data_IF_559859498611
#
_entry.id   IF_559859498611
#
_cell.length_a   1.000
_cell.length_b   1.000
_cell.length_c   1.000
_cell.angle_alpha   90.00
_cell.angle_beta   90.00
_cell.angle_gamma   90.00
#
_symmetry.space_group_name_H-M   'P 1'
#
loop_
_entity.id
_entity.type
_entity.pdbx_description
1 polymer ?
#
# COMPACT_ATOMS: atom_id res chain seq x y z
N UNK A 1 2.61 -10.38 -14.11
CA UNK A 1 3.74 -10.37 -13.76
C UNK A 1 3.75 -8.39 -14.44
N UNK A 2 5.06 -8.08 -13.67
CA UNK A 2 5.53 -6.46 -14.17
C UNK A 2 6.14 -7.06 -15.35
N UNK A 3 5.87 -6.11 -16.46
CA UNK A 3 6.91 -6.07 -17.62
C UNK A 3 7.60 -5.51 -17.33
N UNK A 4 7.57 -4.13 -16.89
CA UNK A 4 8.54 -3.19 -17.23
C UNK A 4 8.64 -2.10 -16.03
N UNK A 5 9.48 -1.43 -15.67
CA UNK A 5 9.39 -0.29 -14.32
C UNK A 5 10.96 0.17 -14.40
N UNK A 6 10.86 1.78 -14.00
CA UNK A 6 11.63 2.72 -14.26
C UNK A 6 11.43 3.75 -13.03
N UNK A 7 12.30 4.31 -12.94
CA UNK A 7 12.16 6.06 -11.92
C UNK A 7 11.89 7.05 -12.99
N UNK A 8 10.51 7.62 -12.62
CA UNK A 8 10.27 9.34 -13.14
C UNK A 8 10.74 10.52 -12.92
N UNK A 9 11.43 10.31 -11.49
CA UNK A 9 11.93 11.48 -11.00
C UNK A 9 13.59 11.75 -10.75
N UNK A 10 14.30 12.47 -11.46
CA UNK A 10 15.61 12.55 -11.27
C UNK A 10 15.76 13.24 -9.85
N UNK A 11 14.95 13.77 -8.97
CA UNK A 11 15.15 14.03 -7.76
C UNK A 11 15.79 12.74 -6.61
N UNK A 12 16.97 12.78 -5.55
CA UNK A 12 17.50 11.93 -5.08
C UNK A 12 16.80 11.57 -3.78
N UNK A 13 15.69 12.52 -2.87
CA UNK A 13 14.94 12.65 -2.30
C UNK A 13 13.73 11.55 -1.92
N UNK A 14 12.93 11.79 -3.58
CA UNK A 14 12.21 11.43 -3.48
C UNK A 14 12.04 9.87 -4.83
N UNK A 15 11.31 9.14 -5.02
CA UNK A 15 10.85 8.21 -6.16
C UNK A 15 8.96 8.60 -6.50
N UNK A 16 8.95 8.86 -7.83
CA UNK A 16 7.98 7.97 -8.29
C UNK A 16 8.45 6.89 -9.46
N UNK A 17 7.52 6.01 -9.23
CA UNK A 17 7.67 4.89 -10.48
C UNK A 17 6.32 4.47 -11.31
N UNK A 18 7.16 4.65 -12.82
CA UNK A 18 6.46 3.92 -13.83
C UNK A 18 6.61 2.25 -13.66
N UNK A 19 5.24 1.18 -13.40
CA UNK A 19 5.23 0.06 -13.50
C UNK A 19 4.06 0.05 -14.54
N UNK A 20 4.67 -1.23 -15.51
CA UNK A 20 3.31 -1.78 -16.43
C UNK A 20 3.35 -3.25 -15.91
N UNK A 21 2.00 -3.58 -15.79
CA UNK A 21 1.35 -4.78 -15.19
C UNK A 21 0.98 -5.69 -16.52
N UNK A 22 1.33 -6.79 -17.20
CA UNK A 22 1.22 -7.55 -18.18
C UNK A 22 -0.14 -7.82 -17.99
N UNK A 23 -1.32 -8.21 -18.26
CA UNK A 23 -2.64 -8.55 -18.56
C UNK A 23 -2.54 -9.67 -19.60
N UNK A 24 -1.75 -10.18 -20.39
CA UNK A 24 -1.94 -11.00 -21.36
C UNK A 24 -2.57 -12.45 -21.58
N UNK A 25 -1.93 -12.95 -19.82
CA UNK A 25 -2.32 -13.91 -19.43
C UNK A 25 -3.24 -14.12 -18.73
N UNK A 26 -4.36 -13.12 -18.85
CA UNK A 26 -5.70 -13.18 -17.91
C UNK A 26 -6.42 -12.74 -19.03
N UNK A 27 -8.38 -12.87 -18.47
CA UNK A 27 -9.11 -12.24 -18.90
C UNK A 27 -9.54 -10.90 -18.50
N UNK A 28 -8.28 -10.44 -17.55
CA UNK A 28 -8.54 -8.82 -17.53
C UNK A 28 -8.68 -7.96 -18.78
N UNK A 29 -9.15 -7.14 -18.65
CA UNK A 29 -10.22 -6.24 -19.39
C UNK A 29 -10.11 -4.80 -18.74
N UNK A 30 -9.78 -3.43 -19.08
CA UNK A 30 -9.66 -2.03 -18.47
C UNK A 30 -10.16 -1.32 -20.12
N UNK A 31 -10.40 -0.15 -19.75
CA UNK A 31 -11.09 1.15 -20.19
C UNK A 31 -10.04 2.22 -19.43
N UNK A 32 -9.79 3.61 -20.66
CA UNK A 32 -9.01 4.18 -20.24
C UNK A 32 -9.71 5.22 -19.54
N UNK A 33 -8.57 5.52 -18.39
CA UNK A 33 -9.05 6.27 -17.40
C UNK A 33 -9.99 5.20 -15.84
N UNK A 34 -9.67 4.21 -16.35
CA UNK A 34 -9.99 3.18 -14.93
C UNK A 34 -9.12 3.35 -13.83
N UNK A 35 -9.37 2.67 -12.67
CA UNK A 35 -8.24 2.53 -12.03
C UNK A 35 -7.93 0.83 -11.66
N UNK A 36 -6.34 0.49 -11.19
CA UNK A 36 -5.59 -0.55 -10.99
C UNK A 36 -5.91 -0.62 -9.33
N UNK A 37 -6.40 -1.59 -8.85
CA UNK A 37 -6.14 -1.74 -7.51
C UNK A 37 -4.90 -2.78 -6.95
N UNK A 38 -3.89 -2.29 -6.85
CA UNK A 38 -2.32 -3.09 -5.97
C UNK A 38 -2.84 -3.89 -4.44
N UNK A 39 -2.94 -5.25 -4.73
CA UNK A 39 -2.59 -5.81 -3.48
C UNK A 39 -1.21 -5.81 -2.68
N UNK A 40 -0.85 -5.33 -1.73
CA UNK A 40 0.35 -5.12 -0.95
C UNK A 40 0.61 -5.67 -0.09
N UNK A 41 2.13 -5.85 0.33
CA UNK A 41 2.15 -6.63 1.10
C UNK A 41 2.99 -6.06 2.65
N UNK A 42 2.74 -6.21 3.89
CA UNK A 42 3.64 -5.50 4.88
C UNK A 42 4.74 -5.98 4.39
N UNK A 43 6.03 -4.69 5.17
CA UNK A 43 7.14 -4.56 5.46
C UNK A 43 7.64 -5.88 6.16
N UNK A 44 8.42 -6.58 6.43
CA UNK A 44 8.95 -7.76 7.22
C UNK A 44 9.40 -6.93 8.66
N UNK A 45 10.10 -6.13 8.60
CA UNK A 45 10.81 -5.33 9.67
C UNK A 45 9.74 -5.28 10.88
N UNK A 46 8.11 -4.37 10.41
CA UNK A 46 6.81 -4.45 10.80
C UNK A 46 6.30 -5.44 11.41
N UNK A 47 6.30 -6.49 10.35
CA UNK A 47 5.68 -7.68 10.41
C UNK A 47 6.43 -8.90 11.99
N UNK A 48 8.10 -8.02 11.95
CA UNK A 48 9.29 -8.79 12.72
C UNK A 48 8.70 -8.21 14.37
N UNK A 49 8.94 -6.79 13.95
CA UNK A 49 8.54 -5.96 15.01
C UNK A 49 7.34 -6.43 15.79
N UNK A 50 6.06 -6.49 15.19
CA UNK A 50 4.72 -7.42 15.93
C UNK A 50 5.06 -8.57 16.34
N UNK A 51 5.83 -9.64 15.65
CA UNK A 51 5.61 -11.14 16.33
C UNK A 51 6.97 -10.82 17.46
N UNK A 52 7.81 -9.98 17.37
CA UNK A 52 8.48 -9.56 18.91
C UNK A 52 7.73 -9.14 19.84
N UNK A 53 6.68 -7.56 19.57
CA UNK A 53 6.18 -7.43 20.65
C UNK A 53 5.65 -8.19 21.37
N UNK A 54 4.77 -9.44 20.94
CA UNK A 54 3.74 -10.29 21.31
C UNK A 54 4.61 -11.80 21.83
N UNK A 55 5.71 -11.47 21.64
CA UNK A 55 6.77 -13.07 21.84
C UNK A 55 6.20 -14.10 20.87
N UNK A 56 6.12 -13.52 19.90
CA UNK A 56 5.81 -14.78 18.57
C UNK A 56 6.73 -15.41 17.79
N UNK A 57 7.85 -14.55 17.67
CA UNK A 57 8.79 -14.62 16.52
C UNK A 57 9.39 -16.53 16.75
N UNK A 58 9.64 -16.92 17.50
CA UNK A 58 9.76 -18.70 17.87
C UNK A 58 8.41 -19.45 17.11
N UNK A 59 7.41 -18.67 16.60
CA UNK A 59 5.84 -19.28 16.24
C UNK A 59 5.56 -18.74 14.80
N UNK A 60 6.18 -17.98 14.25
CA UNK A 60 5.45 -17.28 13.17
C UNK A 60 5.47 -18.04 11.93
N UNK A 61 6.08 -19.33 11.74
CA UNK A 61 5.40 -20.29 11.10
C UNK A 61 4.52 -21.29 11.35
N UNK A 62 4.13 -21.09 13.11
CA UNK A 62 3.10 -22.38 13.35
C UNK A 62 1.77 -21.87 12.52
N UNK A 63 1.33 -23.15 11.79
CA UNK A 63 0.10 -23.29 11.33
C UNK A 63 -1.08 -22.96 12.64
N UNK A 64 -2.23 -22.21 12.58
CA UNK A 64 -3.01 -22.33 13.53
C UNK A 64 -4.06 -22.29 12.46
N UNK A 65 -5.55 -22.47 13.49
CA UNK A 65 -6.80 -22.35 12.75
C UNK A 65 -7.23 -21.22 13.68
N UNK A 66 -7.96 -20.69 13.28
CA UNK A 66 -9.18 -19.62 13.91
C UNK A 66 -10.41 -20.51 13.14
N UNK A 67 -11.58 -20.03 14.22
CA UNK A 67 -12.66 -21.04 14.34
C UNK A 67 -13.94 -19.26 14.60
N UNK A 68 -14.82 -19.01 13.61
CA UNK A 68 -16.01 -18.18 14.36
C UNK A 68 -16.36 -18.87 15.66
N UNK A 69 -16.96 -18.47 16.31
CA UNK A 69 -17.22 -18.76 17.56
C UNK A 69 -18.91 -18.51 17.18
N UNK A 70 -19.16 -17.28 16.84
CA UNK A 70 -20.36 -17.16 16.14
C UNK A 70 -20.83 -17.37 14.94
N UNK A 71 -22.12 -17.95 14.69
CA UNK A 71 -22.53 -18.58 12.88
C UNK A 71 -22.94 -17.02 12.27
N UNK A 72 -22.54 -15.98 12.67
CA UNK A 72 -22.84 -14.83 11.76
C UNK A 72 -21.58 -14.14 11.24
N UNK A 73 -20.49 -14.80 12.13
CA UNK A 73 -19.05 -14.23 12.14
C UNK A 73 -17.82 -15.02 10.90
N UNK A 74 -17.26 -14.20 10.08
CA UNK A 74 -16.64 -14.51 9.67
C UNK A 74 -15.01 -14.66 9.64
N UNK A 75 -14.21 -16.12 9.41
CA UNK A 75 -13.09 -15.59 9.68
C UNK A 75 -12.55 -14.68 8.29
N UNK A 76 -11.77 -13.88 8.18
CA UNK A 76 -11.47 -12.78 7.26
C UNK A 76 -10.59 -12.82 6.63
N UNK A 77 -9.73 -14.44 6.30
CA UNK A 77 -8.74 -14.59 5.37
C UNK A 77 -8.76 -16.48 5.52
N UNK A 78 -8.09 -17.04 4.56
CA UNK A 78 -8.14 -18.37 3.96
C UNK A 78 -7.33 -18.87 5.45
N UNK A 79 -8.12 -19.78 6.08
CA UNK A 79 -7.47 -20.75 7.36
C UNK A 79 -7.58 -22.40 6.75
N UNK A 80 -7.10 -23.06 7.11
CA UNK A 80 -5.60 -22.24 8.33
C UNK A 80 -4.55 -21.95 7.57
N UNK A 81 -3.51 -20.91 8.63
CA UNK A 81 -2.86 -20.75 8.16
C UNK A 81 -1.74 -20.01 9.34
N UNK A 82 -0.81 -19.08 8.43
CA UNK A 82 0.40 -18.87 9.94
C UNK A 82 0.09 -17.78 10.48
N UNK A 83 0.81 -17.58 11.56
CA UNK A 83 0.77 -16.00 12.25
C UNK A 83 1.52 -15.01 11.30
N UNK A 84 2.92 -15.34 10.76
CA UNK A 84 3.35 -14.58 9.67
C UNK A 84 2.47 -14.06 8.21
N UNK A 85 1.63 -15.29 7.89
CA UNK A 85 0.92 -15.12 6.59
C UNK A 85 -0.21 -14.40 7.17
N UNK A 86 -0.91 -14.00 8.37
CA UNK A 86 -1.99 -13.52 8.87
C UNK A 86 -1.68 -11.89 8.50
N UNK A 87 -0.17 -11.43 9.78
CA UNK A 87 -0.04 -10.23 9.74
C UNK A 87 1.00 -9.63 8.21
N UNK A 88 1.14 -10.58 7.86
CA UNK A 88 1.85 -10.18 6.03
C UNK A 88 1.12 -9.93 4.86
N UNK A 89 0.49 -10.63 4.99
CA UNK A 89 -0.77 -10.77 3.78
C UNK A 89 -2.42 -10.30 3.70
N UNK A 90 -2.94 -10.14 5.07
CA UNK A 90 -4.24 -10.09 6.01
C UNK A 90 -4.47 -8.85 6.95
N UNK A 91 -3.79 -8.44 7.58
CA UNK A 91 -3.73 -7.54 8.52
C UNK A 91 -3.20 -6.29 8.20
N UNK A 92 -3.87 -4.93 8.51
CA UNK A 92 -3.35 -3.63 8.38
C UNK A 92 -2.49 -3.11 9.29
N UNK A 93 -1.19 -3.76 9.72
CA UNK A 93 -0.96 -3.60 10.77
C UNK A 93 0.43 -2.08 11.11
N UNK A 94 0.61 -1.55 9.52
CA UNK A 94 1.28 -0.39 9.33
C UNK A 94 0.41 0.69 9.74
N UNK A 95 -1.08 1.08 9.81
CA UNK A 95 -1.64 1.79 9.96
C UNK A 95 -1.67 2.53 11.89
N UNK A 96 -1.69 3.57 11.77
CA UNK A 96 -2.41 4.54 12.96
C UNK A 96 -2.89 3.79 13.60
N UNK A 97 -2.23 3.59 15.23
CA UNK A 97 -2.87 2.92 16.08
C UNK A 97 -4.22 3.90 16.28
N UNK A 98 -5.82 3.11 16.81
CA UNK A 98 -6.24 3.64 17.56
C UNK A 98 -6.62 3.78 18.81
N UNK A 99 -7.23 5.02 19.55
CA UNK A 99 -7.07 5.17 20.77
C UNK A 99 -8.32 4.20 20.96
N UNK A 100 -9.56 3.67 20.39
CA UNK A 100 -10.56 2.89 20.40
C UNK A 100 -9.74 1.53 21.41
N UNK A 101 -8.75 0.82 20.10
CA UNK A 101 -8.19 -0.13 20.60
C UNK A 101 -7.08 -0.28 21.50
N UNK A 102 -6.34 0.79 21.71
CA UNK A 102 -5.59 1.00 22.66
C UNK A 102 -6.39 1.06 23.99
N UNK A 103 -7.84 1.13 24.23
CA UNK A 103 -8.65 1.27 25.52
C UNK A 103 -8.91 -0.59 25.82
N UNK A 104 -8.89 -1.27 24.42
CA UNK A 104 -9.34 -2.49 24.79
C UNK A 104 -8.25 -2.85 25.11
N UNK A 105 -6.87 -2.87 24.67
CA UNK A 105 -5.78 -3.66 24.78
C UNK A 105 -5.17 -3.64 26.79
N UNK A 106 -5.70 -2.61 26.82
CA UNK A 106 -5.22 -2.14 28.06
C UNK A 106 -5.19 -2.83 29.77
N UNK A 107 -6.02 -4.13 29.69
CA UNK A 107 -6.39 -5.04 30.19
C UNK A 107 -5.44 -6.34 30.49
N UNK A 108 -4.59 -6.32 28.92
CA UNK A 108 -3.31 -7.14 28.69
C UNK A 108 -2.13 -6.56 28.96
N UNK A 109 -1.97 -5.13 29.76
CA UNK A 109 -0.73 -4.46 29.68
C UNK A 109 0.01 -5.81 30.60
N UNK A 110 1.50 -5.72 30.46
CA UNK A 110 2.44 -6.23 31.29
C UNK A 110 2.51 -6.47 32.53
N UNK A 111 2.16 -5.19 33.19
CA UNK A 111 2.28 -4.55 34.29
C UNK A 111 1.44 -3.57 34.87
N UNK A 112 0.84 -3.14 36.08
CA UNK A 112 0.24 -2.28 36.67
C UNK A 112 0.09 -0.59 35.78
N UNK A 113 1.47 -0.41 35.84
CA UNK A 113 2.09 1.00 35.28
C UNK A 113 1.99 1.15 34.19
N UNK A 114 1.74 0.14 33.54
CA UNK A 114 1.37 0.10 31.75
C UNK A 114 -0.36 0.27 31.75
N UNK A 115 -0.77 -0.52 32.42
CA UNK A 115 -2.35 -0.91 32.68
C UNK A 115 -2.67 0.36 32.70
N UNK A 116 -2.05 1.48 34.02
CA UNK A 116 -2.76 2.58 34.33
C UNK A 116 -2.76 3.43 33.20
N UNK A 117 -1.16 3.79 32.16
CA UNK A 117 -1.28 4.67 31.25
C UNK A 117 -1.97 4.09 30.02
N UNK A 118 -1.94 3.07 29.59
CA UNK A 118 -3.19 2.69 28.47
C UNK A 118 -4.47 3.06 28.88
N UNK A 119 -5.02 2.98 30.23
CA UNK A 119 -6.17 3.33 30.36
C UNK A 119 -6.48 5.00 30.28
N UNK A 120 -5.55 5.61 30.25
CA UNK A 120 -5.27 7.06 30.43
C UNK A 120 -5.09 7.75 28.91
N UNK A 121 -4.25 6.59 28.46
CA UNK A 121 -4.33 7.10 26.82
C UNK A 121 -5.79 6.66 25.64
N UNK A 122 -6.26 5.67 26.40
CA UNK A 122 -7.46 5.16 26.31
C UNK A 122 -8.91 6.36 26.22
N UNK A 123 -9.12 6.72 27.56
CA UNK A 123 -9.95 7.75 27.88
C UNK A 123 -9.65 9.37 27.54
N UNK A 124 -8.54 9.77 27.28
CA UNK A 124 -8.29 11.12 27.44
C UNK A 124 -7.84 10.92 25.87
N UNK A 125 -9.11 11.57 25.05
CA UNK A 125 -8.81 12.08 24.00
C UNK A 125 -6.74 13.09 23.27
N UNK A 126 -6.96 14.02 24.39
CA UNK A 126 -5.97 15.09 23.69
C UNK A 126 -4.53 14.80 24.10
N UNK A 127 -4.60 13.80 25.60
CA UNK A 127 -3.73 12.92 25.83
C UNK A 127 -3.23 12.15 24.76
N UNK A 128 -4.07 10.95 24.63
CA UNK A 128 -3.53 10.16 23.11
C UNK A 128 -3.27 11.09 21.98
N UNK A 129 -3.56 12.20 21.50
CA UNK A 129 -3.06 12.88 20.36
C UNK A 129 -2.16 13.33 20.97
N UNK A 130 -1.73 13.81 21.95
CA UNK A 130 -0.37 14.36 22.30
C UNK A 130 0.83 13.65 22.08
N UNK A 131 0.60 12.60 22.88
CA UNK A 131 1.10 11.22 23.00
C UNK A 131 1.61 10.26 21.58
N UNK A 132 0.63 9.97 20.66
CA UNK A 132 0.36 9.54 19.44
C UNK A 132 0.14 9.86 18.61
N UNK A 133 -0.06 10.67 18.16
CA UNK A 133 -0.91 11.83 16.57
C UNK A 133 0.67 12.37 16.00
N UNK A 134 1.50 12.84 17.13
CA UNK A 134 2.88 13.74 16.20
C UNK A 134 3.62 12.45 15.22
N UNK A 135 3.34 11.28 16.22
CA UNK A 135 4.33 10.04 16.02
C UNK A 135 4.15 9.20 15.09
N UNK A 136 2.85 8.43 14.67
CA UNK A 136 1.85 8.14 13.58
C UNK A 136 2.23 7.05 14.50
N UNK A 137 2.42 6.20 15.31
CA UNK A 137 2.98 4.67 15.50
C UNK A 137 1.94 3.75 15.11
N UNK A 138 2.37 3.02 14.64
CA UNK A 138 1.64 1.71 14.27
C UNK A 138 1.53 1.22 15.77
N UNK A 139 0.31 -0.02 15.65
CA UNK A 139 0.45 -0.59 17.04
C UNK A 139 1.59 -1.40 17.26
N UNK A 140 2.33 -2.12 16.65
CA UNK A 140 3.36 -2.81 17.44
C UNK A 140 4.40 -1.89 17.81
N UNK A 141 4.87 -0.45 17.42
CA UNK A 141 5.78 0.43 18.04
C UNK A 141 4.97 1.55 18.99
N UNK A 142 3.74 1.26 19.06
CA UNK A 142 3.06 1.89 20.41
C UNK A 142 3.35 1.15 21.12
N UNK A 143 2.83 -0.04 21.35
CA UNK A 143 2.80 -1.18 22.25
C UNK A 143 4.59 -1.21 22.46
N UNK A 144 5.47 -1.10 21.63
CA UNK A 144 6.67 -0.98 22.11
C UNK A 144 7.26 0.09 23.12
N UNK A 145 6.31 1.17 22.26
CA UNK A 145 6.59 2.69 23.07
C UNK A 145 6.59 2.29 24.78
N UNK A 146 5.40 2.47 24.60
CA UNK A 146 4.23 2.63 26.29
C UNK A 146 4.71 1.46 26.65
N UNK A 147 5.47 0.58 26.54
CA UNK A 147 5.99 -0.42 27.44
C UNK A 147 7.47 -0.31 27.37
N UNK A 148 8.08 0.61 26.85
CA UNK A 148 9.54 0.43 27.07
C UNK A 148 10.33 -0.64 26.69
N UNK A 149 9.61 -1.54 25.39
CA UNK A 149 10.22 -3.09 25.01
C UNK A 149 9.88 -3.96 25.87
N UNK A 150 8.83 -4.01 26.91
CA UNK A 150 8.79 -4.91 27.69
C UNK A 150 7.37 -5.63 26.65
N UNK A 151 7.87 -7.27 26.64
CA UNK A 151 6.75 -8.22 25.92
C UNK A 151 5.43 -8.32 26.25
N UNK A 152 4.79 -7.94 25.41
CA UNK A 152 2.81 -8.46 25.74
C UNK A 152 2.66 -9.89 25.47
N UNK A 153 2.82 -10.38 26.57
CA UNK A 153 2.73 -12.16 26.35
C UNK A 153 1.20 -12.55 26.64
N UNK A 154 0.51 -12.02 27.05
CA UNK A 154 -1.01 -12.30 27.67
C UNK A 154 -2.21 -11.58 26.31
N UNK A 155 -1.97 -10.12 25.44
CA UNK A 155 -2.70 -10.21 24.43
C UNK A 155 -2.78 -11.78 23.83
N UNK A 156 -4.14 -11.83 23.24
CA UNK A 156 -4.55 -13.29 22.63
C UNK A 156 -4.58 -12.61 21.19
N UNK A 157 -4.09 -13.65 20.48
CA UNK A 157 -3.85 -12.96 18.83
C UNK A 157 -5.35 -13.06 18.57
N UNK A 158 -6.42 -13.27 18.69
CA UNK A 158 -7.34 -13.08 18.55
C UNK A 158 -8.12 -11.14 18.48
N UNK A 159 -7.36 -10.74 19.49
CA UNK A 159 -7.87 -9.49 19.73
C UNK A 159 -7.40 -8.69 18.79
N UNK A 160 -5.82 -8.93 17.68
CA UNK A 160 -5.70 -8.33 16.45
C UNK A 160 -6.59 -8.96 14.87
N UNK A 161 -7.10 -10.04 15.42
CA UNK A 161 -8.05 -10.35 14.04
C UNK A 161 -8.97 -9.74 14.38
N UNK A 162 -9.10 -9.38 15.43
CA UNK A 162 -10.94 -8.96 15.42
C UNK A 162 -10.83 -7.35 15.37
N UNK A 163 -9.58 -6.44 15.94
CA UNK A 163 -9.16 -5.12 16.49
C UNK A 163 -8.47 -4.22 14.98
N UNK A 164 -8.03 -5.37 14.29
CA UNK A 164 -7.46 -4.26 12.85
C UNK A 164 -8.30 -4.74 11.97
N UNK A 165 -8.14 -3.81 10.81
CA UNK A 165 -8.12 -3.51 9.46
C UNK A 165 -7.94 -4.94 8.71
N UNK A 166 -8.47 -5.01 8.00
CA UNK A 166 -7.70 -6.14 6.46
C UNK A 166 -7.23 -5.07 5.85
N UNK A 167 -6.03 -5.70 5.44
CA UNK A 167 -4.88 -5.27 4.04
C UNK A 167 -5.36 -4.60 3.15
N UNK A 168 -5.88 -3.92 3.12
CA UNK A 168 -6.15 -3.08 1.74
C UNK A 168 -6.01 -2.98 0.23
N UNK A 169 -6.45 -3.44 -0.39
CA UNK A 169 -6.16 -2.61 -1.72
C UNK A 169 -5.41 -1.95 -2.40
N UNK A 170 -4.48 -1.10 -2.54
CA UNK A 170 -4.50 0.64 -2.93
C UNK A 170 -5.00 0.61 -4.45
N UNK A 171 -5.63 1.66 -4.82
CA UNK A 171 -6.00 2.52 -6.02
C UNK A 171 -5.11 3.47 -6.77
N UNK A 172 -4.44 3.08 -8.24
CA UNK A 172 -3.96 3.92 -8.47
C UNK A 172 -4.41 3.85 -9.91
N UNK A 173 -4.93 5.27 -10.72
CA UNK A 173 -5.48 5.84 -11.75
C UNK A 173 -4.67 5.10 -12.55
N UNK A 174 -4.59 4.60 -13.56
CA UNK A 174 -4.14 3.54 -15.00
C UNK A 174 -3.96 4.90 -15.97
N UNK A 175 -2.43 5.11 -16.26
CA UNK A 175 -2.02 6.06 -16.96
C UNK A 175 -1.62 5.65 -18.27
N UNK A 176 -2.31 4.29 -18.80
CA UNK A 176 -1.89 3.89 -20.05
C UNK A 176 -3.53 4.30 -20.66
N UNK A 177 -3.24 3.77 -22.45
CA UNK A 177 -4.76 3.95 -23.08
C UNK A 177 -4.81 2.19 -23.50
N UNK A 178 -6.31 2.42 -23.20
CA UNK A 178 -6.44 0.63 -23.57
C UNK A 178 -6.35 0.47 -25.12
N UNK A 179 -6.29 1.65 -25.87
CA UNK A 179 -6.78 2.20 -27.21
C UNK A 179 -5.03 1.58 -27.82
N UNK A 180 -4.35 2.02 -26.84
CA UNK A 180 -2.79 1.67 -27.62
C UNK A 180 -2.18 0.51 -27.06
N UNK A 181 -2.28 -0.02 -25.81
CA UNK A 181 -1.97 -1.16 -25.13
C UNK A 181 -2.85 -2.04 -24.14
N UNK A 182 -3.59 -2.72 -24.98
CA UNK A 182 -4.91 -3.61 -24.02
C UNK A 182 -4.42 -4.27 -23.63
N UNK A 183 -3.60 -4.70 -23.74
CA UNK A 183 -2.62 -5.95 -22.97
C UNK A 183 -1.68 -5.82 -21.41
N UNK A 184 -1.44 -4.53 -21.30
CA UNK A 184 -0.60 -3.76 -20.51
C UNK A 184 -1.24 -2.86 -19.82
N UNK A 185 -1.49 -2.68 -18.47
CA UNK A 185 -1.76 -1.34 -17.86
C UNK A 185 -0.55 -0.60 -16.93
N UNK A 186 -0.52 0.44 -17.68
CA UNK A 186 0.48 1.07 -16.95
C UNK A 186 0.23 2.08 -15.83
N UNK A 187 1.30 1.94 -14.63
CA UNK A 187 0.93 2.82 -13.56
C UNK A 187 1.85 3.74 -13.17
N UNK A 188 1.48 5.19 -12.26
CA UNK A 188 2.28 6.36 -11.86
C UNK A 188 2.12 6.31 -10.23
N UNK A 189 3.45 5.93 -9.80
CA UNK A 189 3.37 5.92 -8.36
C UNK A 189 4.30 6.76 -7.16
N UNK A 190 4.31 8.18 -6.80
CA UNK A 190 4.88 8.41 -5.70
C UNK A 190 5.03 7.41 -4.74
N UNK A 191 6.89 7.47 -4.24
CA UNK A 191 6.62 6.48 -3.32
C UNK A 191 6.36 7.82 -2.03
N UNK A 192 5.80 6.83 -1.06
CA UNK A 192 5.63 7.64 0.07
C UNK A 192 6.09 7.23 1.62
N UNK A 193 7.50 8.24 1.81
CA UNK A 193 8.59 8.17 3.01
C UNK A 193 8.39 9.65 3.17
N UNK A 194 8.03 10.11 4.63
CA UNK A 194 7.61 10.96 5.31
C UNK A 194 8.71 11.23 6.71
N UNK A 195 9.69 12.04 6.62
CA UNK A 195 10.21 12.14 8.09
C UNK A 195 9.12 12.67 9.00
N UNK A 196 8.96 12.14 10.06
CA UNK A 196 8.20 12.50 11.01
C UNK A 196 9.06 13.13 12.71
N UNK A 197 8.46 14.34 13.16
CA UNK A 197 9.23 15.26 14.13
C UNK A 197 9.37 14.30 15.20
N UNK A 198 10.16 13.80 15.73
CA UNK A 198 10.82 13.20 17.05
C UNK A 198 10.67 11.65 16.88
N UNK A 199 10.59 11.14 15.96
CA UNK A 199 11.15 9.73 15.60
C UNK A 199 11.89 9.61 14.43
N UNK A 200 12.74 8.86 14.99
CA UNK A 200 14.44 8.01 14.67
C UNK A 200 14.08 7.60 13.01
N UNK A 201 12.66 7.04 12.66
CA UNK A 201 12.46 6.42 11.40
C UNK A 201 11.71 6.97 10.65
N UNK A 202 11.15 6.45 9.57
CA UNK A 202 9.99 7.87 8.40
C UNK A 202 9.22 6.95 8.45
N UNK A 203 7.83 7.40 8.31
CA UNK A 203 7.12 7.13 8.26
C UNK A 203 6.25 6.39 6.40
N UNK A 204 5.94 5.69 6.01
CA UNK A 204 6.12 4.78 5.16
C UNK A 204 4.67 4.22 4.72
N UNK A 205 4.20 4.40 3.55
CA UNK A 205 3.46 4.07 2.84
C UNK A 205 3.42 2.71 2.50
N UNK A 206 2.59 1.58 2.64
CA UNK A 206 2.83 0.42 2.23
C UNK A 206 3.16 -0.72 0.68
N UNK A 207 1.43 0.08 0.51
CA UNK A 207 1.42 -0.80 -1.73
C UNK A 207 3.08 0.38 -2.02
N UNK A 208 3.48 1.68 -1.90
CA UNK A 208 4.34 2.43 -2.65
C UNK A 208 5.44 1.90 -2.83
N UNK A 209 6.43 1.49 -1.28
CA UNK A 209 7.40 0.83 -0.63
C UNK A 209 7.46 -0.53 -1.23
N UNK A 210 6.52 -1.67 -1.44
CA UNK A 210 6.57 -2.69 -1.75
C UNK A 210 6.54 -2.43 -3.58
N UNK A 211 5.99 -1.95 -4.43
CA UNK A 211 6.12 -1.63 -5.56
C UNK A 211 8.12 -0.77 -6.23
N UNK A 212 8.56 -0.45 -5.01
CA UNK A 212 9.44 0.37 -5.21
C UNK A 212 10.45 -1.58 -5.01
N UNK A 213 10.03 -1.92 -4.16
CA UNK A 213 10.90 -3.00 -3.93
C UNK A 213 10.59 -3.91 -5.26
N UNK A 214 9.66 -4.58 -5.82
CA UNK A 214 9.89 -4.88 -6.76
C UNK A 214 10.24 -4.63 -8.53
N UNK A 215 10.27 -2.74 -8.00
CA UNK A 215 11.02 -2.49 -9.25
C UNK A 215 12.66 -2.85 -9.27
N UNK A 216 12.82 -2.74 -7.94
CA UNK A 216 14.28 -2.88 -7.41
C UNK A 216 14.90 -3.83 -7.93
N UNK A 217 14.33 -4.97 -7.61
CA UNK A 217 14.35 -6.52 -8.11
C UNK A 217 14.01 -6.75 -9.56
N UNK A 218 13.27 -6.18 -10.35
CA UNK A 218 12.85 -5.88 -11.60
C UNK A 218 14.41 -5.56 -12.28
N UNK A 219 15.45 -4.57 -12.06
CA UNK A 219 16.15 -3.81 -12.57
C UNK A 219 17.37 -4.56 -11.99
N UNK A 220 17.52 -5.81 -11.39
CA UNK A 220 18.98 -6.69 -11.11
C UNK A 220 19.15 -5.94 -9.64
N UNK A 221 18.61 -4.92 -8.94
CA UNK A 221 19.04 -5.06 -7.61
C UNK A 221 19.50 -5.96 -6.71
N UNK A 222 20.84 -5.79 -6.33
CA UNK A 222 20.88 -7.29 -5.87
C UNK A 222 20.87 -7.43 -3.89
N UNK A 223 20.24 -6.25 -3.79
CA UNK A 223 19.30 -6.20 -2.15
C UNK A 223 17.85 -5.41 -2.29
N UNK A 224 16.65 -5.98 -3.06
CA UNK A 224 15.91 -4.94 -3.07
C UNK A 224 14.61 -4.73 -1.97
N UNK A 225 15.67 -3.91 -1.17
CA UNK A 225 15.23 -3.49 0.23
C UNK A 225 15.44 -1.94 0.06
N UNK A 226 14.14 -1.36 -0.46
CA UNK A 226 14.44 0.50 -0.76
C UNK A 226 13.86 0.79 0.98
N UNK A 227 15.01 1.26 1.28
CA UNK A 227 15.40 2.10 2.45
C UNK A 227 15.56 0.88 3.48
N UNK A 228 16.01 0.13 3.24
CA UNK A 228 16.51 -0.87 4.19
C UNK A 228 15.23 -1.91 4.88
N UNK A 229 13.94 -1.89 4.23
CA UNK A 229 12.67 -2.54 4.44
C UNK A 229 12.64 -3.58 3.24
N UNK A 230 12.65 -4.88 3.89
CA UNK A 230 12.35 -6.29 3.44
C UNK A 230 10.64 -6.73 3.09
N UNK A 231 11.08 -7.13 1.69
CA UNK A 231 9.55 -7.62 1.21
C UNK A 231 9.51 -8.80 1.01
N UNK A 232 8.01 -9.91 1.32
CA UNK A 232 7.89 -10.96 0.79
C UNK A 232 7.56 -11.08 -0.79
N UNK A 233 8.39 -10.73 -2.23
CA UNK A 233 8.26 -10.55 -3.39
C UNK A 233 7.96 -11.85 -3.66
N UNK A 234 8.00 -13.18 -3.56
CA UNK A 234 7.97 -13.97 -4.26
C UNK A 234 6.44 -14.61 -3.67
N UNK A 235 5.77 -14.26 -2.49
CA UNK A 235 4.69 -14.42 -2.04
C UNK A 235 4.35 -15.75 -1.66
N UNK A 236 3.20 -16.02 -1.36
CA UNK A 236 3.13 -17.21 -0.35
C UNK A 236 3.27 -18.64 -1.63
N UNK A 237 4.27 -19.11 -1.17
CA UNK A 237 4.04 -20.21 -2.02
C UNK A 237 5.33 -20.21 -3.36
N UNK A 238 5.77 -19.19 -3.24
CA UNK A 238 6.35 -18.70 -4.68
C UNK A 238 5.61 -18.18 -5.63
N UNK A 239 4.22 -18.08 -5.12
CA UNK A 239 3.15 -17.42 -6.46
C UNK A 239 3.85 -16.39 -6.92
N UNK A 240 4.29 -15.47 -6.45
CA UNK A 240 4.62 -14.33 -7.10
C UNK A 240 6.00 -14.29 -7.99
N UNK A 241 6.74 -15.38 -8.17
CA UNK A 241 8.03 -15.77 -8.50
C UNK A 241 7.59 -14.71 -10.01
N UNK A 242 9.01 -14.53 -10.48
CA UNK A 242 8.87 -14.07 -12.01
C UNK A 242 8.64 -12.65 -11.84
N UNK A 243 8.47 -11.60 -10.63
CA UNK A 243 8.24 -10.36 -10.42
C UNK A 243 6.53 -10.09 -10.90
N UNK A 244 5.49 -10.97 -9.99
CA UNK A 244 4.30 -10.41 -9.89
C UNK A 244 4.08 -9.81 -8.62
N UNK A 245 2.71 -9.19 -9.14
CA UNK A 245 2.01 -8.59 -8.70
C UNK A 245 0.61 -8.76 -8.37
N UNK A 246 -0.50 -9.52 -7.15
CA UNK A 246 -1.68 -9.70 -7.40
C UNK A 246 -2.41 -8.23 -7.54
N UNK A 247 -3.76 -8.18 -8.56
CA UNK A 247 -4.27 -6.93 -9.16
C UNK A 247 -5.49 -6.97 -8.98
N UNK A 248 -6.59 -5.86 -9.49
CA UNK A 248 -7.62 -6.43 -10.46
C UNK A 248 -8.13 -4.71 -10.44
N UNK A 249 -9.33 -4.90 -11.53
CA UNK A 249 -9.47 -3.29 -12.23
C UNK A 249 -10.41 -3.35 -11.84
N UNK A 250 -11.00 -1.60 -11.26
CA UNK A 250 -12.15 -1.28 -11.10
C UNK A 250 -12.42 -0.16 -11.79
N UNK A 251 -13.82 -0.28 -12.70
CA UNK A 251 -13.97 0.58 -13.47
C UNK A 251 -14.53 2.06 -12.95
N UNK A 252 -14.36 3.04 -13.77
CA UNK A 252 -15.05 4.39 -13.75
C UNK A 252 -15.71 4.91 -14.38
N UNK A 253 -16.02 6.09 -14.06
CA UNK A 253 -16.79 6.91 -15.10
C UNK A 253 -15.80 8.26 -15.47
N UNK A 254 -14.62 8.58 -14.98
CA UNK A 254 -13.50 9.49 -15.40
C UNK A 254 -12.74 8.41 -17.01
N UNK A 255 -13.96 9.34 -18.04
CA UNK A 255 -13.78 9.22 -18.91
C UNK A 255 -13.53 10.01 -20.01
N UNK A 256 -12.96 9.50 -21.57
CA UNK A 256 -13.02 10.96 -22.80
C UNK A 256 -14.67 11.07 -22.75
N UNK A 257 -14.81 12.26 -23.82
CA UNK A 257 -16.19 12.27 -24.45
C UNK A 257 -16.50 11.26 -25.49
N UNK A 258 -17.76 11.12 -25.56
CA UNK A 258 -17.65 9.48 -26.97
C UNK A 258 -17.71 9.96 -28.13
N UNK A 259 -17.72 11.24 -28.55
CA UNK A 259 -17.38 12.04 -29.78
C UNK A 259 -15.86 12.68 -29.55
N UNK A 260 -15.06 12.06 -30.26
CA UNK A 260 -13.45 12.22 -30.29
C UNK A 260 -13.47 13.85 -30.45
N UNK A 261 -14.25 14.41 -31.42
CA UNK A 261 -14.50 15.98 -31.90
C UNK A 261 -14.45 16.84 -30.86
N UNK A 262 -15.23 16.73 -30.15
CA UNK A 262 -15.15 17.61 -28.55
C UNK A 262 -13.53 18.08 -28.32
N UNK A 263 -13.72 19.23 -27.79
CA UNK A 263 -12.44 19.60 -27.18
C UNK A 263 -12.10 19.19 -25.46
N UNK A 264 -11.08 19.05 -24.98
CA UNK A 264 -10.84 18.83 -24.02
C UNK A 264 -10.04 19.19 -23.23
N UNK A 265 -10.30 19.64 -21.53
CA UNK A 265 -9.47 20.28 -20.87
C UNK A 265 -9.21 19.43 -19.65
N UNK A 266 -7.86 19.08 -19.34
CA UNK A 266 -7.60 18.34 -19.08
C UNK A 266 -6.10 18.47 -17.47
N UNK A 267 -6.80 18.65 -15.99
CA UNK A 267 -5.71 19.67 -15.06
C UNK A 267 -5.43 18.56 -14.27
N UNK A 268 -4.20 18.46 -14.07
CA UNK A 268 -3.24 16.91 -12.93
C UNK A 268 -2.04 17.20 -12.39
N UNK A 269 -1.97 18.01 -11.36
CA UNK A 269 -0.30 18.21 -10.94
C UNK A 269 -0.41 16.87 -10.05
N UNK A 270 1.15 17.03 -9.84
CA UNK A 270 1.77 15.88 -9.77
C UNK A 270 1.01 14.43 -10.68
N UNK A 271 0.64 13.49 -9.85
CA UNK A 271 0.06 12.02 -10.10
C UNK A 271 -1.04 12.39 -10.55
N UNK A 272 -1.69 13.05 -10.24
CA UNK A 272 -3.03 13.56 -11.01
C UNK A 272 -3.00 13.74 -12.24
N UNK A 273 -1.69 13.96 -13.00
CA UNK A 273 -1.43 13.87 -14.83
C UNK A 273 -1.44 12.20 -15.29
N UNK A 274 -1.28 11.50 -14.24
CA UNK A 274 -1.82 9.72 -14.48
C UNK A 274 -2.98 9.31 -15.81
N UNK A 275 -3.83 9.94 -15.43
CA UNK A 275 -5.50 9.25 -16.63
C UNK A 275 -5.39 10.02 -17.87
N UNK A 276 -4.84 11.36 -17.75
CA UNK A 276 -4.54 12.25 -19.20
C UNK A 276 -3.19 11.64 -19.80
N UNK A 277 -1.89 10.99 -19.53
CA UNK A 277 -1.30 10.08 -20.01
C UNK A 277 -2.19 9.06 -20.66
N UNK A 278 -2.91 8.72 -20.26
CA UNK A 278 -4.14 7.61 -21.20
C UNK A 278 -4.57 8.01 -22.43
N UNK A 279 -5.21 9.40 -21.80
CA UNK A 279 -6.49 10.28 -22.52
C UNK A 279 -5.43 10.38 -23.37
N UNK A 280 -4.27 11.01 -23.74
CA UNK A 280 -3.52 11.71 -24.58
C UNK A 280 -3.04 10.61 -25.54
N UNK A 281 -2.57 9.68 -25.03
CA UNK A 281 -2.26 8.39 -25.84
C UNK A 281 -3.40 7.67 -26.87
N UNK A 282 -4.84 7.87 -26.27
CA UNK A 282 -5.58 7.41 -26.83
C UNK A 282 -5.73 8.86 -28.31
N UNK A 283 -6.35 10.03 -27.46
CA UNK A 283 -6.64 10.51 -28.49
C UNK A 283 -5.31 10.83 -29.35
N UNK A 284 -4.28 10.88 -29.44
CA UNK A 284 -3.09 10.35 -30.21
C UNK A 284 -3.14 9.54 -31.18
N UNK A 285 -3.30 8.50 -30.74
CA UNK A 285 -4.39 7.17 -31.75
C UNK A 285 -5.11 7.08 -32.55
N UNK A 286 -6.28 7.87 -32.03
CA UNK A 286 -7.16 8.34 -32.96
C UNK A 286 -7.21 9.12 -33.87
N UNK A 287 -5.90 10.23 -33.54
CA UNK A 287 -5.72 11.22 -34.69
C UNK A 287 -4.84 10.83 -36.09
N UNK A 288 -3.86 10.27 -35.15
CA UNK A 288 -2.97 9.02 -36.36
C UNK A 288 -3.86 7.97 -37.23
N UNK A 289 -4.87 7.69 -36.72
CA UNK A 289 -5.73 6.76 -37.48
C UNK A 289 -6.89 7.53 -38.64
N UNK A 290 -6.57 8.90 -38.81
CA UNK A 290 -7.12 9.58 -39.71
C UNK A 290 -8.78 10.14 -38.53
N UNK A 291 -9.40 9.72 -37.50
CA UNK A 291 -10.40 10.34 -36.66
C UNK A 291 -10.20 11.97 -36.61
N UNK A 292 -10.91 12.66 -36.59
CA UNK A 292 -10.95 14.11 -36.32
C UNK A 292 -11.28 14.08 -34.74
N UNK A 293 -10.09 15.18 -34.10
CA UNK A 293 -10.02 14.61 -32.71
C UNK A 293 -9.73 16.32 -32.05
N UNK A 294 -10.37 16.48 -31.67
CA UNK A 294 -10.99 18.14 -31.16
C UNK A 294 -9.73 18.35 -30.56
N UNK A 295 -9.57 19.78 -29.82
CA UNK A 295 -8.51 20.71 -28.83
C UNK A 295 -8.14 19.74 -28.02
N UNK A 296 -7.10 19.73 -27.39
CA UNK A 296 -6.40 19.01 -26.45
C UNK A 296 -5.66 19.89 -25.28
N UNK A 297 -6.43 20.32 -24.43
CA UNK A 297 -5.60 20.70 -23.20
C UNK A 297 -5.31 20.21 -22.18
N UNK A 298 -3.62 20.13 -21.43
CA UNK A 298 -3.24 19.71 -20.94
C UNK A 298 -2.29 20.88 -19.82
N UNK A 299 -2.83 20.83 -18.85
CA UNK A 299 -2.27 21.38 -17.41
C UNK A 299 -2.20 20.55 -16.41
N UNK A 300 -0.74 20.91 -16.74
CA UNK A 300 0.58 19.85 -15.48
C UNK A 300 1.39 20.81 -14.99
N UNK A 301 1.79 20.51 -13.45
CA UNK A 301 2.54 21.19 -12.42
C UNK A 301 3.31 20.15 -11.85
N UNK A 302 4.41 20.50 -11.06
CA UNK A 302 5.25 19.78 -10.52
C UNK A 302 6.32 21.12 -9.84
N UNK A 303 7.12 20.42 -8.81
CA UNK A 303 7.65 21.00 -7.89
C UNK A 303 8.81 21.76 -8.87
N UNK A 304 9.55 21.16 -9.29
CA UNK A 304 10.93 21.79 -10.28
C UNK A 304 10.82 20.86 -11.38
N UNK A 305 11.13 21.12 -12.84
CA UNK A 305 11.17 20.73 -14.15
C UNK A 305 11.97 19.68 -14.28
N UNK A 306 13.03 19.94 -13.89
CA UNK A 306 14.72 19.15 -13.89
C UNK A 306 14.26 17.99 -12.96
N UNK A 307 13.46 18.02 -11.92
CA UNK A 307 13.24 17.11 -10.54
C UNK A 307 12.42 16.30 -11.45
N UNK A 308 11.03 16.87 -11.20
CA UNK A 308 9.63 16.04 -10.74
C UNK A 308 8.98 16.12 -12.04
N UNK A 309 9.27 16.50 -13.21
CA UNK A 309 8.58 16.31 -14.42
C UNK A 309 8.52 15.28 -14.86
N UNK A 310 7.10 14.41 -15.05
CA UNK A 310 7.12 13.23 -15.27
C UNK A 310 6.72 12.88 -17.12
#
# INVERSE_FOLDING_TARGET
PIAESYELFSAKDRNCLHMEVDISGSNLKYETGDHIAIWPTNPGEEVNRFLDILDLSGKQHTVITVKALEPTAKVPFPNPTTYDAILRYHLEICAPVSRQFVSTLAAFAPNDTIKAEMSRLGSDKDYFHEKTGPHYYNIARFLSSVSKGEKWTTIPFSAFIEGLTKLQPRYYSISSSSLVQPKKISITAVVESQQIPGRDDPFRGVATNYLFALKQKQNGDPSPTPFGQTYELTGPRNKYDGIHVPVHVRHSNFKLPSDPGKPVVMIGPGTGVAPFRGFVQERAKLARDGVEVGKTLLFFGCRKPSEDFM
#
